data_IF_614446707948
#
_entry.id   IF_614446707948
#
_cell.length_a   1.000
_cell.length_b   1.000
_cell.length_c   1.000
_cell.angle_alpha   90.00
_cell.angle_beta   90.00
_cell.angle_gamma   90.00
#
_symmetry.space_group_name_H-M   'P 1'
#
loop_
_entity.id
_entity.type
_entity.pdbx_description
1 polymer ?
#
# COMPACT_ATOMS: atom_id res chain seq x y z
N UNK A 1 10.76 -19.36 22.95
CA UNK A 1 11.25 -18.67 21.77
C UNK A 1 10.53 -18.52 20.18
N UNK A 2 10.36 -17.07 20.19
CA UNK A 2 9.67 -16.37 19.27
C UNK A 2 10.21 -16.38 17.75
N UNK A 3 10.49 -17.29 16.95
CA UNK A 3 10.40 -17.65 15.41
C UNK A 3 9.80 -16.71 14.44
N UNK A 4 8.57 -16.03 15.22
CA UNK A 4 8.16 -15.28 13.79
C UNK A 4 8.70 -14.18 13.25
N UNK A 5 8.91 -13.49 14.38
CA UNK A 5 9.75 -11.97 13.89
C UNK A 5 11.24 -12.19 13.12
N UNK A 6 11.23 -13.31 13.41
CA UNK A 6 13.06 -13.72 12.36
C UNK A 6 12.86 -14.38 10.68
N UNK A 7 11.59 -14.46 11.08
CA UNK A 7 11.42 -15.37 9.45
C UNK A 7 11.74 -14.49 8.24
N UNK A 8 12.22 -15.07 7.26
CA UNK A 8 12.15 -14.59 5.70
C UNK A 8 11.30 -13.70 5.40
N UNK A 9 11.71 -12.72 4.50
CA UNK A 9 10.12 -12.41 3.93
C UNK A 9 10.63 -11.74 2.40
N UNK A 10 9.92 -11.07 1.91
CA UNK A 10 10.56 -10.90 0.71
C UNK A 10 11.32 -9.31 0.81
N UNK A 11 12.10 -9.22 0.09
CA UNK A 11 13.30 -7.98 -0.19
C UNK A 11 12.05 -6.85 -0.39
N UNK A 12 12.79 -5.72 0.05
CA UNK A 12 12.57 -4.67 -0.32
C UNK A 12 12.36 -4.41 -1.70
N UNK A 13 13.05 -4.94 -2.65
CA UNK A 13 12.90 -4.41 -4.52
C UNK A 13 11.82 -5.20 -4.71
N UNK A 14 11.37 -6.56 -4.07
CA UNK A 14 10.25 -7.09 -4.80
C UNK A 14 9.02 -6.98 -3.77
N UNK A 15 9.07 -6.21 -2.87
CA UNK A 15 7.79 -5.65 -2.04
C UNK A 15 7.64 -4.35 -3.01
N UNK A 16 8.39 -3.45 -3.15
CA UNK A 16 8.25 -2.10 -4.28
C UNK A 16 7.57 -2.58 -6.00
N UNK A 17 8.00 -3.81 -5.92
CA UNK A 17 7.64 -3.79 -7.52
C UNK A 17 6.20 -4.46 -7.43
N UNK A 18 5.85 -5.10 -6.47
CA UNK A 18 4.31 -5.48 -6.14
C UNK A 18 2.94 -4.76 -5.62
N UNK A 19 3.90 -3.11 -5.19
CA UNK A 19 3.64 -2.17 -4.99
C UNK A 19 2.96 -1.60 -6.02
N UNK A 20 4.08 -1.53 -6.77
CA UNK A 20 3.81 -0.65 -8.29
C UNK A 20 2.45 -1.42 -9.30
N UNK A 21 2.59 -3.16 -9.15
CA UNK A 21 1.49 -3.51 -9.98
C UNK A 21 0.54 -3.05 -9.13
N UNK A 22 0.02 -3.76 -8.07
CA UNK A 22 -1.53 -3.11 -7.04
C UNK A 22 -1.77 -1.64 -7.77
N UNK A 23 -0.85 -0.76 -7.14
CA UNK A 23 -1.23 0.52 -8.11
C UNK A 23 -1.77 0.98 -8.77
N UNK A 24 -0.46 0.46 -10.17
CA UNK A 24 -0.57 0.62 -11.79
C UNK A 24 -2.34 -0.33 -12.12
N UNK A 25 -2.39 -1.06 -11.92
CA UNK A 25 -3.41 -1.98 -12.02
C UNK A 25 -4.69 -1.81 -11.60
N UNK A 26 -4.97 -1.28 -10.33
CA UNK A 26 -5.72 -0.28 -9.78
C UNK A 26 -5.63 0.88 -10.27
N UNK A 27 -5.11 1.78 -11.08
CA UNK A 27 -5.44 2.96 -12.00
C UNK A 27 -5.58 2.40 -13.23
N UNK A 28 -5.04 1.50 -13.63
CA UNK A 28 -5.43 1.10 -15.21
C UNK A 28 -7.06 0.80 -15.37
N UNK A 29 -7.97 0.50 -14.27
CA UNK A 29 -9.16 0.17 -14.34
C UNK A 29 -10.01 1.31 -14.33
N UNK A 30 -9.85 2.71 -14.02
CA UNK A 30 -9.87 3.76 -13.67
C UNK A 30 -10.45 4.26 -14.93
N UNK A 31 -12.13 4.60 -15.37
CA UNK A 31 -12.54 5.67 -15.80
C UNK A 31 -12.68 6.94 -15.77
N UNK A 32 -12.59 8.22 -16.06
CA UNK A 32 -12.02 8.34 -16.96
C UNK A 32 -10.43 7.99 -16.48
N UNK A 33 -9.46 8.17 -17.43
CA UNK A 33 -8.12 7.56 -16.97
C UNK A 33 -7.39 8.56 -16.19
N UNK A 34 -7.15 8.67 -15.25
CA UNK A 34 -6.15 9.41 -14.30
C UNK A 34 -4.46 9.46 -14.73
N UNK A 35 -4.07 10.62 -14.32
CA UNK A 35 -2.87 10.91 -14.70
C UNK A 35 -2.06 10.38 -13.14
N UNK A 36 -1.13 9.90 -12.81
CA UNK A 36 -0.37 9.52 -11.80
C UNK A 36 0.64 10.50 -11.40
N UNK A 37 0.47 11.10 -10.18
CA UNK A 37 1.49 12.17 -9.85
C UNK A 37 2.31 11.88 -8.62
N UNK A 38 3.86 10.78 -8.09
CA UNK A 38 4.02 10.77 -7.39
C UNK A 38 4.11 11.64 -6.13
N UNK A 39 3.79 11.00 -4.82
CA UNK A 39 4.01 11.61 -3.80
C UNK A 39 5.41 11.32 -3.09
N UNK A 40 6.03 12.65 -3.23
CA UNK A 40 7.43 12.18 -2.73
C UNK A 40 7.71 12.29 -1.61
N UNK A 41 7.06 12.15 -0.55
CA UNK A 41 7.43 11.40 1.12
C UNK A 41 6.91 10.09 0.72
N UNK A 42 6.26 9.84 0.15
CA UNK A 42 6.15 8.29 0.04
C UNK A 42 7.25 7.45 -0.62
N UNK A 43 8.20 7.99 -0.65
CA UNK A 43 9.55 7.51 -0.98
C UNK A 43 10.74 6.96 0.02
N UNK A 44 9.87 7.65 1.28
CA UNK A 44 10.76 7.26 2.28
C UNK A 44 10.27 5.96 3.20
N UNK A 45 11.44 5.37 3.03
CA UNK A 45 11.14 3.87 4.24
C UNK A 45 10.57 4.09 5.18
N UNK A 46 9.32 3.93 6.09
CA UNK A 46 9.29 3.72 7.47
C UNK A 46 9.78 2.62 8.11
N UNK A 47 10.09 2.69 9.21
CA UNK A 47 10.13 1.35 10.63
C UNK A 47 9.07 0.81 10.60
N UNK A 48 9.34 -0.70 11.04
CA UNK A 48 8.20 -1.46 11.45
C UNK A 48 8.25 -1.78 13.31
N UNK A 49 7.34 -0.54 13.64
CA UNK A 49 7.37 -0.45 15.01
C UNK A 49 6.10 -1.00 15.45
N UNK A 50 5.94 -2.08 15.28
CA UNK A 50 4.62 -2.84 16.14
C UNK A 50 5.17 -3.31 17.52
N UNK A 51 5.01 -2.53 18.47
CA UNK A 51 5.23 -3.22 19.87
C UNK A 51 4.56 -4.59 20.55
N UNK A 52 3.58 -5.15 19.48
CA UNK A 52 3.24 -5.95 19.90
C UNK A 52 4.07 -7.42 18.93
N UNK A 53 4.90 -6.99 18.34
CA UNK A 53 5.47 -7.72 17.61
C UNK A 53 7.02 -8.77 17.95
N UNK A 54 7.55 -7.58 19.02
CA UNK A 54 8.76 -7.87 19.74
C UNK A 54 9.67 -7.73 18.49
N UNK A 55 9.38 -7.73 17.58
CA UNK A 55 10.44 -7.82 16.08
C UNK A 55 11.91 -6.86 15.99
N UNK A 56 12.85 -6.90 15.09
CA UNK A 56 13.89 -5.54 14.94
C UNK A 56 13.41 -4.68 15.15
N UNK A 57 14.08 -3.80 15.10
CA UNK A 57 13.85 -2.39 14.59
C UNK A 57 14.19 -2.22 13.15
N UNK A 58 15.31 -2.71 12.77
CA UNK A 58 16.07 -2.98 11.25
C UNK A 58 15.40 -3.84 10.60
N UNK A 59 13.77 -3.99 11.00
CA UNK A 59 12.68 -4.06 9.73
C UNK A 59 12.10 -3.14 9.35
N UNK A 60 11.66 -2.72 7.87
CA UNK A 60 10.83 -1.45 7.42
C UNK A 60 9.61 -1.78 6.80
N UNK A 61 8.62 -1.11 7.22
CA UNK A 61 7.84 -0.75 5.92
C UNK A 61 7.95 0.07 4.73
N UNK A 62 7.73 -0.26 3.20
CA UNK A 62 7.62 0.61 2.03
C UNK A 62 6.58 1.01 1.74
N UNK A 63 6.58 1.74 1.07
CA UNK A 63 5.43 2.50 0.47
C UNK A 63 5.25 3.22 -0.67
N UNK A 64 4.46 3.49 -1.74
CA UNK A 64 4.09 4.53 -2.39
C UNK A 64 2.49 5.08 -2.71
N UNK A 65 2.29 6.29 -2.73
CA UNK A 65 1.31 7.13 -2.95
C UNK A 65 1.44 8.25 -4.17
N UNK A 66 0.80 8.00 -4.91
CA UNK A 66 0.22 8.96 -5.89
C UNK A 66 -0.69 9.77 -6.45
N UNK A 67 -1.04 11.00 -6.39
CA UNK A 67 -2.43 11.56 -6.83
C UNK A 67 -2.39 11.25 -8.25
N UNK A 68 -3.96 11.45 -7.96
CA UNK A 68 -4.82 10.62 -9.32
C UNK A 68 -5.26 12.19 -10.17
N UNK A 69 -4.38 12.71 -11.07
CA UNK A 69 -4.75 14.12 -11.67
C UNK A 69 -5.78 13.52 -12.65
N UNK A 70 -6.45 14.74 -12.97
CA UNK A 70 -7.75 14.82 -14.00
C UNK A 70 -8.72 14.03 -13.80
N UNK A 71 -8.92 13.86 -13.03
CA UNK A 71 -10.25 13.31 -12.86
C UNK A 71 -11.53 14.36 -12.30
N UNK A 72 -12.81 14.24 -12.89
CA UNK A 72 -13.98 15.23 -12.47
C UNK A 72 -14.42 15.49 -11.11
N UNK A 73 -14.21 15.95 -11.02
CA UNK A 73 -14.55 16.45 -9.48
C UNK A 73 -15.77 15.83 -8.84
N UNK A 74 -16.79 15.53 -10.23
CA UNK A 74 -18.07 15.26 -9.46
C UNK A 74 -17.91 13.32 -9.54
N UNK A 75 -16.94 12.78 -10.19
CA UNK A 75 -16.45 11.46 -10.07
C UNK A 75 -16.13 10.50 -9.09
N UNK A 76 -15.41 11.36 -8.25
CA UNK A 76 -14.65 10.52 -7.21
C UNK A 76 -15.13 9.33 -6.37
N UNK A 77 -16.51 10.00 -5.67
CA UNK A 77 -17.09 8.35 -5.43
C UNK A 77 -17.06 6.92 -6.50
N UNK A 78 -18.15 7.20 -7.73
CA UNK A 78 -18.16 6.68 -8.60
C UNK A 78 -16.39 6.05 -9.31
N UNK A 79 -15.38 7.20 -8.91
CA UNK A 79 -13.79 5.92 -8.67
C UNK A 79 -13.92 5.49 -7.61
N UNK A 80 -14.22 5.60 -6.63
CA UNK A 80 -13.97 4.62 -5.76
C UNK A 80 -14.56 3.21 -5.69
N UNK A 81 -15.79 3.28 -6.14
CA UNK A 81 -16.75 2.06 -6.55
C UNK A 81 -15.82 1.46 -7.53
N UNK A 82 -15.39 2.15 -8.29
CA UNK A 82 -14.87 1.03 -9.19
C UNK A 82 -14.12 0.64 -8.58
N UNK A 83 -12.87 0.84 -7.82
CA UNK A 83 -11.57 0.56 -7.31
C UNK A 83 -12.43 -0.04 -6.49
N UNK A 84 -13.36 -0.31 -5.82
CA UNK A 84 -14.08 -1.48 -4.73
C UNK A 84 -13.83 -2.61 -5.77
N UNK A 85 -15.02 -2.39 -6.59
CA UNK A 85 -15.33 -3.88 -7.25
C UNK A 85 -14.12 -4.30 -7.68
N UNK A 86 -12.84 -3.74 -8.30
CA UNK A 86 -11.82 -4.15 -8.82
C UNK A 86 -10.81 -5.45 -7.71
N UNK A 87 -11.06 -4.45 -6.66
CA UNK A 87 -9.71 -5.29 -5.52
C UNK A 87 -10.89 -6.30 -5.08
N UNK A 88 -12.35 -6.56 -4.81
CA UNK A 88 -12.69 -7.27 -4.86
C UNK A 88 -12.77 -8.75 -6.12
N UNK A 89 -12.74 -8.60 -7.38
CA UNK A 89 -12.86 -8.93 -8.12
C UNK A 89 -11.32 -9.34 -8.22
N UNK A 90 -10.34 -8.99 -7.99
CA UNK A 90 -8.99 -9.73 -7.38
C UNK A 90 -8.59 -10.38 -6.44
N UNK A 91 -9.58 -10.46 -5.58
CA UNK A 91 -9.60 -11.63 -4.28
C UNK A 91 -8.90 -10.55 -3.35
N UNK A 92 -9.12 -9.53 -3.29
CA UNK A 92 -8.68 -8.51 -2.23
C UNK A 92 -9.55 -8.31 -1.13
N UNK A 93 -8.91 -8.51 0.28
CA UNK A 93 -10.34 -8.39 0.95
C UNK A 93 -10.19 -6.50 0.96
N UNK A 94 -11.92 -6.27 0.99
CA UNK A 94 -11.96 -4.64 1.38
C UNK A 94 -12.18 -4.82 3.15
N UNK A 95 -10.97 -3.61 4.01
CA UNK A 95 -11.21 -3.68 5.20
C UNK A 95 -11.66 -2.75 5.87
N UNK A 96 -12.06 -1.72 5.36
CA UNK A 96 -12.94 -0.75 5.74
C UNK A 96 -13.34 0.72 3.68
N UNK A 97 -14.34 0.89 4.73
CA UNK A 97 -15.00 2.18 3.56
C UNK A 97 -15.69 3.09 4.47
N UNK A 98 -15.09 4.63 4.48
CA UNK A 98 -15.75 5.81 4.84
C UNK A 98 -17.72 5.97 4.76
N UNK A 99 -17.93 6.20 5.28
CA UNK A 99 -19.71 6.53 5.15
C UNK A 99 -20.18 7.22 4.05
N UNK A 100 -18.82 8.32 3.66
CA UNK A 100 -19.28 9.30 2.33
C UNK A 100 -18.68 8.57 1.28
N UNK A 101 -18.07 7.90 1.13
CA UNK A 101 -17.67 6.86 0.15
C UNK A 101 -16.98 7.18 -0.62
N UNK A 102 -15.83 8.27 0.42
CA UNK A 102 -14.32 8.79 -0.49
C UNK A 102 -13.30 8.26 0.52
N UNK A 103 -13.21 7.62 1.11
CA UNK A 103 -12.32 6.47 1.94
C UNK A 103 -12.20 4.98 1.46
N UNK A 104 -11.06 4.06 0.94
CA UNK A 104 -11.40 3.04 0.90
C UNK A 104 -10.19 2.12 1.39
N UNK A 105 -9.93 1.29 2.07
CA UNK A 105 -8.86 0.44 2.45
C UNK A 105 -9.14 -1.21 2.01
N UNK A 106 -7.75 -1.33 1.76
CA UNK A 106 -8.02 -2.52 1.80
C UNK A 106 -6.78 -3.58 2.21
N UNK A 107 -6.79 -4.80 1.97
CA UNK A 107 -5.22 -5.79 2.26
C UNK A 107 -5.07 -6.34 0.94
N UNK A 108 -4.05 -6.70 0.39
CA UNK A 108 -3.49 -7.14 -0.79
C UNK A 108 -4.11 -8.76 -0.48
N UNK A 109 -4.04 -9.84 -1.60
CA UNK A 109 -4.39 -10.72 -1.34
C UNK A 109 -3.18 -11.28 -1.70
N UNK A 110 -2.20 -12.60 -0.63
CA UNK A 110 -1.67 -13.19 -0.77
C UNK A 110 0.39 -12.45 -0.10
N UNK A 111 -0.21 -11.00 0.14
CA UNK A 111 1.16 -10.39 0.85
C UNK A 111 0.17 -9.88 1.94
N UNK A 112 -1.37 -9.21 2.02
CA UNK A 112 -1.58 -8.68 3.21
C UNK A 112 -1.12 -7.43 2.95
N UNK A 113 -0.36 -6.56 1.81
CA UNK A 113 -0.11 -5.28 1.97
C UNK A 113 -1.35 -4.53 2.50
N UNK A 114 -1.29 -3.06 2.73
CA UNK A 114 -2.51 -2.07 3.10
C UNK A 114 -2.37 -1.23 1.86
N UNK A 115 -3.82 -1.10 1.15
CA UNK A 115 -4.08 -0.79 -0.27
C UNK A 115 -5.10 0.70 0.67
N UNK A 116 -4.77 1.60 -0.23
CA UNK A 116 -6.02 2.83 0.16
C UNK A 116 -6.16 3.59 -0.94
N UNK A 117 -7.46 4.30 -1.24
CA UNK A 117 -7.80 5.28 -2.22
C UNK A 117 -8.66 5.94 -1.68
N UNK A 118 -8.74 7.39 -1.50
CA UNK A 118 -9.62 8.26 -1.23
C UNK A 118 -9.25 9.67 -1.45
N UNK A 119 -9.83 10.44 -0.58
CA UNK A 119 -10.09 12.04 -1.12
C UNK A 119 -8.89 12.80 0.04
N UNK A 120 -8.41 13.55 -1.07
CA UNK A 120 -7.51 14.69 -0.57
C UNK A 120 -8.44 16.05 -0.57
N UNK A 121 -7.09 17.29 0.01
CA UNK A 121 -7.55 18.51 -0.40
C UNK A 121 -7.57 18.97 -1.69
N UNK A 122 -8.34 19.91 -2.28
CA UNK A 122 -8.06 20.10 -3.28
C UNK A 122 -9.06 19.23 -4.55
N UNK A 123 -10.02 18.08 -3.63
CA UNK A 123 -10.67 17.22 -4.49
C UNK A 123 -9.83 16.10 -5.48
N UNK A 124 -8.92 15.48 -5.00
CA UNK A 124 -8.19 15.23 -5.46
C UNK A 124 -7.73 14.07 -4.68
N UNK A 125 -8.05 12.23 -5.35
CA UNK A 125 -7.77 11.21 -5.12
C UNK A 125 -5.99 10.70 -4.37
N UNK A 126 -6.17 9.95 -3.95
CA UNK A 126 -4.67 9.42 -3.52
C UNK A 126 -4.78 7.71 -3.33
N UNK A 127 -4.12 7.25 -3.81
CA UNK A 127 -3.79 5.84 -3.96
C UNK A 127 -2.97 5.85 -3.73
N UNK A 128 -2.61 4.76 -2.98
CA UNK A 128 -1.27 3.94 -2.23
C UNK A 128 -0.99 2.47 -1.61
N UNK A 129 -0.15 2.34 -1.23
CA UNK A 129 0.56 0.79 -1.05
C UNK A 129 1.48 0.87 -0.15
N UNK A 130 1.21 -0.07 1.09
CA UNK A 130 2.14 -0.06 2.13
C UNK A 130 2.36 -1.50 2.40
N UNK A 131 3.69 -1.73 2.23
CA UNK A 131 3.85 -3.41 2.52
C UNK A 131 3.63 -4.02 4.24
N UNK A 132 3.89 -4.92 4.42
CA UNK A 132 3.45 -5.50 5.96
C UNK A 132 5.62 -4.87 6.31
N UNK A 133 5.64 -5.57 7.61
CA UNK A 133 7.33 -5.56 8.02
C UNK A 133 8.25 -6.30 7.13
N UNK A 134 9.34 -6.06 6.82
CA UNK A 134 10.20 -6.75 5.86
C UNK A 134 11.35 -6.28 6.47
N UNK A 135 12.59 -7.45 6.30
CA UNK A 135 14.08 -7.19 6.20
C UNK A 135 14.44 -6.78 4.74
N UNK A 136 15.10 -5.78 4.63
CA UNK A 136 15.62 -5.09 3.54
C UNK A 136 16.12 -6.04 2.17
N UNK A 137 16.97 -7.05 2.71
CA UNK A 137 17.61 -8.21 2.30
C UNK A 137 16.24 -9.79 2.29
N UNK A 138 15.77 -9.38 2.79
CA UNK A 138 14.28 -10.75 2.59
C UNK A 138 15.01 -11.37 3.83
N UNK A 139 16.09 -11.29 4.53
CA UNK A 139 16.37 -12.31 6.01
C UNK A 139 16.89 -11.26 6.99
N UNK A 140 16.68 -11.77 8.05
CA UNK A 140 17.40 -10.97 9.25
C UNK A 140 18.46 -10.40 8.89
N UNK A 141 19.26 -9.17 8.98
CA UNK A 141 20.69 -8.84 9.80
C UNK A 141 21.55 -9.89 10.54
N UNK A 142 22.87 -10.33 10.04
CA UNK A 142 23.80 -10.61 11.01
C UNK A 142 23.66 -10.00 12.07
N UNK A 143 23.91 -10.60 13.12
CA UNK A 143 24.07 -9.87 14.03
C UNK A 143 25.57 -9.13 14.20
N UNK A 144 26.03 -8.14 14.41
CA UNK A 144 26.74 -7.16 14.73
C UNK A 144 28.04 -8.91 15.24
N UNK A 145 29.13 -9.09 15.26
CA UNK A 145 30.48 -9.96 15.47
C UNK A 145 31.20 -9.25 16.23
N UNK A 146 31.38 -9.59 17.22
CA UNK A 146 32.55 -8.78 18.46
C UNK A 146 33.99 -9.04 17.79
#
# INVERSE_FOLDING_TARGET
>A
MNGSTDKPTITKAQALTRIEQLINGTAGIIRPKPELELHRPSLNDGLCLDPLDGGSEERIVVNRAYYLRGLPKGSLKEVIAQVKTYWQSQGHHIQAESENGLQLYGRSRLEDFFMSIGWTEGDVLSLGATSTCLWPNGTPEPSPTP
#
